data_IF_588961284664
#
_entry.id   IF_588961284664
#
_cell.length_a   1.000
_cell.length_b   1.000
_cell.length_c   1.000
_cell.angle_alpha   90.00
_cell.angle_beta   90.00
_cell.angle_gamma   90.00
#
_symmetry.space_group_name_H-M   'P 1'
#
loop_
_entity.id
_entity.type
_entity.pdbx_description
1 polymer ?
#
# COMPACT_ATOMS: atom_id res chain seq x y z
N UNK A 1 10.99 -29.62 35.52
CA UNK A 1 9.82 -28.86 34.71
C UNK A 1 11.12 -29.04 33.42
N UNK A 2 12.26 -29.39 33.07
CA UNK A 2 13.10 -29.29 31.86
C UNK A 2 13.00 -30.52 31.31
N UNK A 3 12.86 -31.87 31.56
CA UNK A 3 13.05 -33.13 31.12
C UNK A 3 11.83 -33.37 30.68
N UNK A 4 10.82 -33.22 30.47
CA UNK A 4 9.47 -33.44 29.56
C UNK A 4 9.60 -32.86 28.31
N UNK A 5 10.29 -31.09 28.29
CA UNK A 5 10.59 -30.72 27.17
C UNK A 5 11.45 -31.53 26.11
N UNK A 6 12.59 -32.17 26.48
CA UNK A 6 13.68 -32.88 25.67
C UNK A 6 13.33 -34.14 24.94
N UNK A 7 12.02 -34.73 26.11
CA UNK A 7 12.04 -36.01 25.38
C UNK A 7 10.84 -35.65 24.14
N UNK A 8 9.83 -34.39 24.17
CA UNK A 8 8.39 -34.44 23.40
C UNK A 8 9.60 -33.87 22.16
N UNK A 9 10.56 -33.03 21.84
CA UNK A 9 11.46 -32.91 20.50
C UNK A 9 12.02 -33.73 20.16
N UNK A 10 12.75 -34.75 20.79
CA UNK A 10 13.41 -35.75 20.39
C UNK A 10 12.69 -36.87 19.64
N UNK A 11 11.09 -36.85 19.96
CA UNK A 11 10.04 -37.31 19.93
C UNK A 11 9.69 -37.50 18.21
N UNK A 12 9.34 -35.71 18.34
CA UNK A 12 9.23 -35.61 16.76
C UNK A 12 9.88 -34.82 16.16
N UNK A 13 11.49 -35.07 15.97
CA UNK A 13 12.50 -35.23 15.69
C UNK A 13 12.57 -36.69 14.99
N UNK A 14 12.48 -37.64 15.49
CA UNK A 14 12.35 -38.79 15.29
C UNK A 14 11.08 -39.55 14.27
N UNK A 15 10.28 -39.05 14.05
CA UNK A 15 8.89 -38.79 13.60
C UNK A 15 9.33 -38.14 12.44
N UNK A 16 10.09 -37.00 12.47
CA UNK A 16 9.67 -36.50 11.28
C UNK A 16 11.24 -37.18 10.14
N UNK A 17 12.68 -37.47 10.90
CA UNK A 17 13.40 -38.44 10.28
C UNK A 17 12.72 -39.74 9.60
N UNK A 18 12.02 -40.62 10.31
CA UNK A 18 10.85 -41.48 9.87
C UNK A 18 10.05 -41.19 8.36
N UNK A 19 9.75 -39.96 8.25
CA UNK A 19 8.85 -39.82 7.66
C UNK A 19 9.69 -39.48 6.31
N UNK A 20 10.81 -38.73 6.51
CA UNK A 20 11.65 -38.07 5.88
C UNK A 20 12.15 -39.06 4.95
N UNK A 21 12.55 -40.11 5.39
CA UNK A 21 13.23 -41.75 4.86
C UNK A 21 12.61 -42.48 4.14
N UNK A 22 10.99 -42.66 4.47
CA UNK A 22 10.07 -43.44 3.96
C UNK A 22 9.12 -42.33 2.75
N UNK A 23 9.33 -41.71 2.81
CA UNK A 23 8.52 -40.49 1.43
C UNK A 23 9.40 -39.55 0.44
N UNK A 24 11.07 -39.68 0.25
CA UNK A 24 11.88 -39.53 -0.64
C UNK A 24 11.83 -40.20 -2.09
N UNK A 25 10.67 -40.82 -2.12
CA UNK A 25 10.99 -40.94 -3.81
C UNK A 25 9.39 -40.61 -4.38
N UNK A 26 9.53 -39.52 -4.94
CA UNK A 26 8.53 -38.70 -5.66
C UNK A 26 8.97 -39.22 -7.23
N UNK A 27 8.82 -40.01 -7.97
CA UNK A 27 9.34 -40.18 -9.35
C UNK A 27 8.96 -39.40 -10.53
N UNK A 28 8.54 -37.83 -9.88
CA UNK A 28 8.21 -36.99 -11.02
C UNK A 28 8.41 -35.70 -10.48
N UNK A 29 9.20 -34.91 -10.52
CA UNK A 29 8.63 -33.81 -9.99
C UNK A 29 7.79 -33.16 -11.27
N UNK A 30 6.38 -32.89 -10.31
CA UNK A 30 5.58 -32.41 -11.09
C UNK A 30 5.76 -30.81 -11.35
N UNK A 31 6.33 -29.96 -12.71
CA UNK A 31 6.58 -28.89 -13.07
C UNK A 31 5.19 -28.16 -12.48
N UNK A 32 4.22 -28.27 -12.13
CA UNK A 32 2.91 -28.04 -11.57
C UNK A 32 2.92 -27.70 -10.12
N UNK A 33 3.83 -28.39 -9.46
CA UNK A 33 3.69 -27.95 -8.15
C UNK A 33 5.16 -27.41 -7.62
N UNK A 34 4.84 -26.32 -7.25
CA UNK A 34 5.68 -25.21 -6.45
C UNK A 34 6.38 -25.82 -5.34
N UNK A 35 7.48 -25.94 -5.25
CA UNK A 35 8.66 -26.60 -4.14
C UNK A 35 8.37 -25.62 -2.94
N UNK A 36 7.50 -25.80 -2.04
CA UNK A 36 7.78 -25.46 -0.63
C UNK A 36 8.92 -25.04 0.41
N UNK A 37 9.00 -24.45 1.00
CA UNK A 37 10.56 -24.35 1.84
C UNK A 37 9.74 -25.01 3.03
N UNK A 38 9.60 -26.79 3.48
CA UNK A 38 9.02 -27.05 4.40
C UNK A 38 9.52 -26.89 6.05
N UNK A 39 10.64 -26.14 6.34
CA UNK A 39 10.74 -25.55 7.69
C UNK A 39 10.47 -24.10 7.39
N UNK A 40 9.46 -23.37 6.65
CA UNK A 40 8.91 -22.22 7.05
C UNK A 40 7.80 -22.40 7.45
N UNK A 41 7.23 -24.03 6.06
CA UNK A 41 5.85 -24.12 6.58
C UNK A 41 5.27 -24.41 8.63
N UNK A 42 5.99 -25.13 8.97
CA UNK A 42 6.14 -25.32 9.94
C UNK A 42 6.52 -24.13 11.37
N UNK A 43 7.26 -23.40 10.80
CA UNK A 43 7.12 -21.48 11.88
C UNK A 43 5.66 -20.94 11.58
N UNK A 44 5.33 -20.75 10.47
CA UNK A 44 4.08 -20.36 10.13
C UNK A 44 2.47 -21.09 11.09
N UNK A 45 2.08 -20.06 11.89
CA UNK A 45 1.09 -20.66 12.66
C UNK A 45 -0.45 -20.60 11.78
N UNK A 46 -1.43 -21.75 12.27
CA UNK A 46 -2.31 -21.16 11.36
C UNK A 46 -3.32 -19.52 11.73
N UNK A 47 -2.89 -19.10 12.46
CA UNK A 47 -3.56 -17.91 13.00
C UNK A 47 -3.08 -16.21 12.25
N UNK A 48 -1.60 -16.89 11.93
CA UNK A 48 -0.75 -15.82 10.91
C UNK A 48 -0.71 -15.98 9.69
N UNK A 49 -1.41 -17.49 9.04
CA UNK A 49 -1.99 -17.64 7.95
C UNK A 49 -3.42 -16.89 6.94
N UNK A 50 -4.47 -16.81 8.68
CA UNK A 50 -5.16 -16.21 8.22
C UNK A 50 -5.31 -14.76 8.26
N UNK A 51 -4.72 -14.21 8.93
CA UNK A 51 -4.20 -12.45 9.27
C UNK A 51 -4.01 -11.87 8.12
N UNK A 52 -4.94 -11.11 7.57
CA UNK A 52 -5.22 -9.92 6.74
C UNK A 52 -4.53 -8.61 7.30
N UNK A 53 -4.00 -7.80 6.46
CA UNK A 53 -4.08 -6.07 6.94
C UNK A 53 -5.17 -5.63 7.00
N UNK A 54 -5.42 -4.79 7.75
CA UNK A 54 -6.51 -3.88 8.08
C UNK A 54 -6.54 -2.95 6.86
N UNK A 55 -7.76 -2.44 6.47
CA UNK A 55 -7.67 -1.08 4.66
C UNK A 55 -7.43 -0.28 5.82
N UNK A 56 -6.28 0.49 5.89
CA UNK A 56 -6.12 1.38 6.50
C UNK A 56 -5.81 2.39 5.59
N UNK A 57 -6.49 3.94 5.77
CA UNK A 57 -6.58 4.89 4.88
C UNK A 57 -4.73 5.82 4.98
N UNK A 58 -4.30 5.93 3.93
CA UNK A 58 -3.36 6.93 3.85
C UNK A 58 -3.40 7.84 3.57
N UNK A 59 -2.60 8.63 4.69
CA UNK A 59 -2.24 10.72 4.61
C UNK A 59 -2.07 11.00 3.14
N UNK A 60 -2.94 11.57 2.42
CA UNK A 60 -2.35 12.24 0.90
C UNK A 60 -2.42 14.10 1.30
N UNK A 61 -1.63 14.31 1.14
CA UNK A 61 -1.35 15.82 1.19
C UNK A 61 -2.46 16.53 0.40
N UNK A 62 -3.55 16.86 1.16
CA UNK A 62 -4.68 18.20 0.71
C UNK A 62 -3.74 18.93 -0.40
N UNK A 63 -2.86 19.61 -0.29
CA UNK A 63 -2.04 20.36 -1.47
C UNK A 63 -1.84 20.22 -2.47
N UNK A 64 -1.47 18.18 -2.93
CA UNK A 64 -1.45 18.09 -4.03
C UNK A 64 -2.34 17.40 -4.57
N UNK A 65 -3.51 17.57 -3.82
CA UNK A 65 -4.79 17.27 -4.83
C UNK A 65 -5.42 18.32 -5.34
N UNK A 66 -6.08 18.20 -6.44
CA UNK A 66 -6.83 18.99 -6.77
C UNK A 66 -7.93 19.78 -6.12
N UNK A 67 -7.97 20.97 -6.65
CA UNK A 67 -9.75 21.79 -5.82
C UNK A 67 -10.87 21.00 -5.59
N UNK A 68 -11.58 20.41 -4.74
CA UNK A 68 -12.73 20.19 -5.06
C UNK A 68 -13.89 20.89 -5.54
N UNK A 69 -13.71 22.18 -4.87
CA UNK A 69 -14.81 23.33 -5.84
C UNK A 69 -13.93 23.78 -7.79
N UNK A 70 -14.75 23.24 -8.43
CA UNK A 70 -14.67 23.07 -9.41
C UNK A 70 -14.77 25.04 -10.51
N UNK A 71 -15.11 25.63 -9.60
CA UNK A 71 -15.98 27.11 -10.03
C UNK A 71 -14.68 27.92 -10.04
N UNK A 72 -13.28 27.42 -9.35
CA UNK A 72 -12.18 28.67 -8.94
C UNK A 72 -10.90 28.42 -9.88
N UNK A 73 -10.94 27.50 -10.63
CA UNK A 73 -9.92 27.00 -11.50
C UNK A 73 -10.22 25.91 -12.58
N UNK A 74 -8.67 25.27 -13.02
CA UNK A 74 -8.90 23.98 -13.77
C UNK A 74 -8.61 23.02 -12.88
N UNK A 75 -9.66 22.12 -12.77
CA UNK A 75 -10.08 21.15 -12.58
C UNK A 75 -8.90 19.79 -12.37
N UNK A 76 -7.62 20.11 -13.70
CA UNK A 76 -6.89 19.21 -12.93
C UNK A 76 -5.53 19.52 -12.58
N UNK A 77 -5.12 20.90 -11.99
CA UNK A 77 -4.65 21.19 -11.27
C UNK A 77 -4.62 21.36 -9.77
N UNK A 78 -3.59 21.07 -9.14
CA UNK A 78 -3.48 20.66 -7.54
C UNK A 78 -3.61 22.19 -7.14
N UNK A 79 -3.87 22.14 -5.30
CA UNK A 79 -4.12 23.88 -5.12
C UNK A 79 -2.46 24.37 -5.02
N UNK A 80 -1.50 23.36 -4.69
CA UNK A 80 -0.21 24.04 -5.11
C UNK A 80 0.30 24.26 -6.34
N UNK A 81 -0.48 24.16 -7.28
CA UNK A 81 0.26 24.80 -8.84
C UNK A 81 -0.79 26.01 -8.81
N UNK A 82 -2.02 25.90 -8.00
CA UNK A 82 -2.83 27.13 -8.47
C UNK A 82 -2.43 28.11 -7.41
N UNK A 83 -1.99 28.12 -6.52
CA UNK A 83 -1.16 29.33 -5.69
C UNK A 83 0.04 29.35 -6.20
N UNK A 84 0.61 29.08 -6.90
CA UNK A 84 1.58 29.79 -7.69
C UNK A 84 2.03 30.34 -8.86
N UNK A 85 0.25 30.72 -9.07
CA UNK A 85 -0.14 31.54 -10.40
C UNK A 85 -0.16 32.81 -10.20
N UNK A 86 0.12 33.50 -10.77
CA UNK A 86 0.34 35.20 -10.54
C UNK A 86 -1.15 35.28 -11.52
N UNK A 87 -2.06 35.89 -10.95
CA UNK A 87 -3.23 36.02 -11.31
C UNK A 87 -3.94 37.40 -11.71
N UNK A 88 -3.28 38.51 -10.69
CA UNK A 88 -3.29 39.73 -10.70
C UNK A 88 -2.85 40.38 -11.67
N UNK A 89 -3.49 41.05 -12.95
CA UNK A 89 -3.42 41.59 -14.20
C UNK A 89 -3.16 43.41 -14.11
N UNK A 90 -3.96 43.09 -12.38
CA UNK A 90 -4.00 44.97 -12.60
C UNK A 90 -5.29 45.93 -13.40
N UNK A 91 -6.03 45.41 -13.73
CA UNK A 91 -7.34 45.39 -14.65
C UNK A 91 -7.76 46.69 -14.24
N UNK A 92 -8.15 46.28 -12.62
CA UNK A 92 -8.76 47.69 -12.09
C UNK A 92 -8.61 49.52 -12.63
N UNK A 93 -7.22 49.55 -13.07
CA UNK A 93 -6.42 50.69 -13.52
C UNK A 93 -7.37 51.31 -14.44
N UNK A 94 -7.43 50.04 -15.45
CA UNK A 94 -7.93 51.05 -16.59
C UNK A 94 -9.30 50.95 -16.97
N UNK A 95 -10.38 50.51 -16.09
CA UNK A 95 -11.70 50.91 -15.90
C UNK A 95 -11.85 52.12 -14.85
N UNK A 96 -10.96 52.60 -14.24
CA UNK A 96 -11.04 53.72 -14.13
C UNK A 96 -10.54 54.86 -14.64
N UNK A 97 -9.97 54.42 -15.82
CA UNK A 97 -9.54 55.72 -16.85
C UNK A 97 -10.02 55.70 -18.01
N UNK A 98 -11.70 55.48 -18.04
CA UNK A 98 -12.57 55.91 -19.08
C UNK A 98 -13.12 56.96 -18.84
N UNK A 99 -12.80 58.08 -19.14
CA UNK A 99 -13.72 59.67 -18.91
C UNK A 99 -14.92 59.68 -18.98
N UNK A 100 -16.09 59.51 -18.19
CA UNK A 100 -17.51 59.83 -18.19
C UNK A 100 -17.69 60.98 -19.50
N UNK A 101 -17.25 60.98 -20.43
CA UNK A 101 -17.25 61.76 -21.44
C UNK A 101 -18.55 61.41 -22.68
N UNK A 102 -19.56 61.53 -21.93
CA UNK A 102 -21.07 61.38 -22.52
C UNK A 102 -21.53 62.74 -21.75
N UNK A 103 -21.82 63.50 -22.34
CA UNK A 103 -22.56 63.64 -24.04
C UNK A 103 -24.42 63.92 -23.08
N UNK A 104 -24.59 64.97 -22.58
CA UNK A 104 -25.30 66.33 -23.24
C UNK A 104 -25.43 67.24 -21.77
#
# INVERSE_FOLDING_TARGET
>A
MSVAIETNINKCYFEYKFFLKNNYKSPYIMDSNVIRNRRLIDIVCSSWREEKLPDESIAVPASELPDPEPDNGNPQETLKEQEQKWTDLALNKINRTTPTASLS
#
